data_IF_340593208110
#
_entry.id   IF_340593208110
#
_cell.length_a   1.000
_cell.length_b   1.000
_cell.length_c   1.000
_cell.angle_alpha   90.00
_cell.angle_beta   90.00
_cell.angle_gamma   90.00
#
_symmetry.space_group_name_H-M   'P 1'
#
loop_
_entity.id
_entity.type
_entity.pdbx_description
1 polymer ?
#
# COMPACT_ATOMS: atom_id res chain seq x y z
N UNK A 1 -25.07 -15.93 3.15
CA UNK A 1 -24.80 -15.05 2.50
C UNK A 1 -25.47 -13.98 2.12
N UNK A 2 -25.61 -12.94 2.73
CA UNK A 2 -25.98 -11.44 1.96
C UNK A 2 -26.54 -11.00 1.09
N UNK A 3 -27.73 -11.45 0.74
CA UNK A 3 -28.28 -10.98 -0.33
C UNK A 3 -29.36 -9.62 -0.67
N UNK A 4 -29.57 -9.23 -1.95
CA UNK A 4 -30.71 -7.65 -1.44
C UNK A 4 -31.89 -8.47 -2.28
N UNK A 5 -32.86 -8.66 -1.62
CA UNK A 5 -34.46 -9.75 -2.13
C UNK A 5 -34.80 -8.98 -3.16
N UNK A 6 -34.96 -9.84 -4.09
CA UNK A 6 -35.75 -9.25 -5.31
C UNK A 6 -34.75 -8.76 -6.39
N UNK A 7 -33.31 -8.42 -6.22
CA UNK A 7 -32.46 -8.27 -7.26
C UNK A 7 -31.67 -8.92 -7.91
N UNK A 8 -30.56 -8.94 -8.55
CA UNK A 8 -29.43 -9.96 -9.25
C UNK A 8 -28.58 -9.53 -8.10
N UNK A 9 -27.91 -10.24 -7.69
CA UNK A 9 -26.81 -10.62 -6.45
C UNK A 9 -25.42 -10.77 -7.07
N UNK A 10 -25.73 -11.58 -8.59
CA UNK A 10 -23.69 -11.56 -9.10
C UNK A 10 -24.29 -10.88 -10.40
N UNK A 11 -22.53 -10.55 -11.08
CA UNK A 11 -22.61 -10.40 -12.44
C UNK A 11 -21.50 -11.08 -12.35
N UNK A 12 -21.34 -11.89 -13.52
CA UNK A 12 -20.57 -12.58 -13.74
C UNK A 12 -20.04 -12.84 -15.38
N UNK A 13 -18.69 -11.88 -15.79
CA UNK A 13 -18.20 -11.80 -17.00
C UNK A 13 -17.25 -12.72 -17.47
N UNK A 14 -17.75 -13.65 -18.40
CA UNK A 14 -16.71 -14.50 -19.07
C UNK A 14 -15.86 -13.92 -20.02
N UNK A 15 -14.49 -14.27 -21.04
CA UNK A 15 -13.28 -13.98 -21.58
C UNK A 15 -13.87 -13.84 -22.50
N UNK A 16 -15.43 -14.03 -23.07
CA UNK A 16 -14.96 -13.97 -24.86
C UNK A 16 -16.29 -12.60 -24.35
N UNK A 17 -16.39 -11.61 -23.14
CA UNK A 17 -17.13 -10.12 -22.88
C UNK A 17 -18.92 -10.53 -22.88
N UNK A 18 -19.34 -11.72 -22.86
CA UNK A 18 -20.52 -12.12 -22.87
C UNK A 18 -20.26 -12.20 -20.97
N UNK A 19 -21.73 -11.82 -20.38
CA UNK A 19 -21.98 -11.57 -18.88
C UNK A 19 -23.21 -11.95 -18.51
N UNK A 20 -23.15 -12.57 -17.44
CA UNK A 20 -25.11 -13.27 -17.06
C UNK A 20 -24.94 -12.50 -15.55
N UNK A 21 -25.95 -12.54 -15.06
CA UNK A 21 -26.84 -12.05 -13.66
C UNK A 21 -27.27 -13.21 -13.01
N UNK A 22 -26.90 -13.43 -11.79
CA UNK A 22 -27.42 -14.56 -11.02
C UNK A 22 -27.83 -14.06 -9.69
N UNK A 23 -29.15 -13.95 -9.43
CA UNK A 23 -30.28 -13.91 -8.27
C UNK A 23 -29.86 -15.34 -7.49
N UNK A 24 -29.77 -14.68 -6.08
CA UNK A 24 -29.86 -16.10 -5.19
C UNK A 24 -30.92 -16.12 -3.87
N UNK A 25 -32.04 -15.80 -4.69
CA UNK A 25 -33.32 -14.82 -3.65
C UNK A 25 -33.83 -17.09 -2.95
N UNK A 26 -33.95 -16.69 -1.98
CA UNK A 26 -34.29 -17.90 -0.64
C UNK A 26 -33.91 -19.47 -0.56
N UNK A 27 -32.26 -19.03 -1.82
CA UNK A 27 -31.11 -20.42 -2.11
C UNK A 27 -30.94 -20.54 -0.59
N UNK A 28 -30.81 -21.85 0.12
CA UNK A 28 -30.72 -22.50 1.36
C UNK A 28 -29.00 -22.95 1.37
N UNK A 29 -28.72 -23.83 0.47
CA UNK A 29 -27.46 -24.91 -0.20
C UNK A 29 -26.98 -24.25 -0.86
N UNK A 30 -25.71 -24.32 -0.72
CA UNK A 30 -24.49 -24.29 -1.85
C UNK A 30 -24.72 -25.42 -3.27
N UNK A 31 -25.29 -26.33 -3.33
CA UNK A 31 -25.74 -26.69 -4.05
C UNK A 31 -26.85 -26.39 -5.23
N UNK A 32 -27.61 -25.61 -4.83
CA UNK A 32 -28.64 -24.14 -4.89
C UNK A 32 -27.78 -23.37 -5.56
N UNK A 33 -27.10 -22.68 -5.04
CA UNK A 33 -26.06 -21.67 -5.59
C UNK A 33 -25.65 -22.05 -6.64
N UNK A 34 -24.81 -23.33 -6.70
CA UNK A 34 -24.01 -23.54 -7.97
C UNK A 34 -24.82 -24.16 -9.02
N UNK A 35 -26.54 -24.63 -8.49
CA UNK A 35 -27.62 -25.05 -9.75
C UNK A 35 -27.75 -23.55 -10.22
N UNK A 36 -28.24 -22.54 -9.27
CA UNK A 36 -28.53 -21.29 -9.97
C UNK A 36 -27.45 -20.64 -11.31
N UNK A 37 -26.26 -20.56 -10.53
CA UNK A 37 -25.31 -19.92 -11.18
C UNK A 37 -25.17 -20.77 -12.82
N UNK A 38 -25.13 -21.87 -12.70
CA UNK A 38 -25.38 -23.08 -14.16
C UNK A 38 -26.19 -22.54 -15.12
N UNK A 39 -27.36 -22.51 -14.43
CA UNK A 39 -28.81 -22.44 -15.25
C UNK A 39 -28.74 -20.95 -15.49
N UNK A 40 -28.36 -20.31 -15.35
CA UNK A 40 -28.28 -18.63 -15.77
C UNK A 40 -27.41 -18.68 -16.72
N UNK A 41 -26.01 -19.59 -16.15
CA UNK A 41 -24.90 -19.08 -17.61
C UNK A 41 -25.10 -19.99 -18.90
N UNK A 42 -26.39 -21.31 -18.75
CA UNK A 42 -27.31 -21.85 -19.96
C UNK A 42 -27.70 -20.81 -20.08
N UNK A 43 -28.77 -20.55 -19.56
CA UNK A 43 -29.89 -18.96 -19.86
C UNK A 43 -29.23 -17.90 -20.91
N UNK A 44 -27.90 -17.22 -20.44
CA UNK A 44 -27.45 -16.62 -21.54
C UNK A 44 -26.42 -17.32 -22.39
N UNK A 45 -26.27 -18.10 -22.44
CA UNK A 45 -25.06 -19.00 -23.52
C UNK A 45 -24.46 -18.91 -23.62
N UNK A 46 -23.59 -18.88 -22.11
CA UNK A 46 -22.37 -18.32 -21.72
C UNK A 46 -21.95 -20.13 -21.21
N UNK A 47 -20.62 -20.11 -22.01
CA UNK A 47 -19.55 -21.48 -21.93
C UNK A 47 -19.53 -21.40 -20.39
N UNK A 48 -20.02 -21.29 -19.06
CA UNK A 48 -19.24 -21.23 -17.73
C UNK A 48 -20.19 -22.30 -16.70
N UNK A 49 -18.91 -23.21 -16.05
CA UNK A 49 -19.46 -23.86 -15.28
C UNK A 49 -19.07 -23.57 -14.11
N UNK A 50 -19.81 -23.92 -12.86
CA UNK A 50 -19.41 -23.99 -11.53
C UNK A 50 -19.53 -25.27 -11.19
N UNK A 51 -18.70 -25.30 -10.25
CA UNK A 51 -18.48 -26.48 -9.69
C UNK A 51 -17.67 -26.34 -8.07
N UNK A 52 -18.29 -27.11 -6.93
CA UNK A 52 -17.37 -27.02 -5.87
C UNK A 52 -15.71 -27.56 -6.31
N UNK A 53 -14.49 -26.89 -6.02
CA UNK A 53 -13.57 -26.71 -6.05
C UNK A 53 -13.02 -28.01 -5.25
N UNK A 54 -11.90 -28.61 -6.40
CA UNK A 54 -11.56 -30.47 -5.81
C UNK A 54 -10.86 -30.44 -4.72
N UNK A 55 -10.64 -28.93 -4.34
CA UNK A 55 -9.37 -28.70 -3.16
C UNK A 55 -9.76 -27.50 -2.12
N UNK A 56 -10.31 -27.56 -0.96
CA UNK A 56 -10.70 -26.75 -0.61
C UNK A 56 -12.61 -26.61 -0.13
N UNK A 57 -12.73 -25.80 0.52
CA UNK A 57 -14.32 -25.68 0.83
C UNK A 57 -15.49 -24.38 -0.39
N UNK A 58 -14.75 -24.06 -1.27
CA UNK A 58 -15.16 -23.26 -2.16
C UNK A 58 -15.84 -23.37 -3.40
N UNK A 59 -16.42 -22.41 -4.01
CA UNK A 59 -16.92 -22.34 -5.39
C UNK A 59 -15.93 -22.52 -6.74
N UNK A 60 -15.65 -23.15 -7.42
CA UNK A 60 -14.67 -23.24 -8.48
C UNK A 60 -15.77 -22.85 -9.88
N UNK A 61 -15.50 -21.48 -10.38
CA UNK A 61 -16.28 -20.48 -11.66
C UNK A 61 -15.01 -21.25 -12.96
N UNK A 62 -15.43 -22.03 -14.04
CA UNK A 62 -14.83 -22.58 -15.38
C UNK A 62 -15.22 -21.86 -16.29
N UNK A 63 -14.44 -20.96 -17.10
CA UNK A 63 -15.02 -19.91 -18.24
C UNK A 63 -14.47 -21.68 -19.46
N UNK A 64 -15.32 -22.06 -20.39
CA UNK A 64 -15.29 -22.88 -21.48
C UNK A 64 -15.99 -21.97 -22.96
N UNK A 65 -16.08 -20.66 -22.65
CA UNK A 65 -16.68 -20.22 -23.68
C UNK A 65 -15.40 -19.33 -24.87
N UNK A 66 -14.19 -19.28 -24.45
CA UNK A 66 -13.13 -18.81 -25.04
C UNK A 66 -13.18 -17.76 -25.22
N UNK A 67 -12.09 -17.05 -26.00
CA UNK A 67 -11.95 -15.41 -25.50
C UNK A 67 -10.32 -15.39 -24.80
N UNK A 68 -9.86 -14.26 -25.14
CA UNK A 68 -8.45 -13.67 -25.00
C UNK A 68 -8.98 -12.27 -23.60
N UNK A 69 -10.05 -12.38 -23.21
CA UNK A 69 -10.46 -11.21 -22.28
C UNK A 69 -10.52 -11.76 -20.89
N UNK A 70 -10.48 -10.94 -20.03
CA UNK A 70 -10.51 -10.76 -18.51
C UNK A 70 -12.09 -11.96 -18.15
N UNK A 71 -11.87 -12.76 -17.65
CA UNK A 71 -13.26 -13.26 -16.42
C UNK A 71 -12.87 -12.45 -15.20
N UNK A 72 -14.62 -11.87 -15.18
CA UNK A 72 -14.63 -11.45 -13.50
C UNK A 72 -15.80 -12.31 -13.10
N UNK A 73 -16.44 -12.27 -11.69
CA UNK A 73 -17.39 -12.24 -10.90
C UNK A 73 -17.12 -11.26 -10.10
N UNK A 74 -18.46 -10.27 -9.65
CA UNK A 74 -18.58 -9.14 -9.12
C UNK A 74 -20.09 -9.00 -8.73
N UNK A 75 -20.17 -7.68 -7.70
CA UNK A 75 -21.40 -7.97 -7.42
C UNK A 75 -22.12 -7.48 -8.33
N UNK A 76 -23.58 -7.77 -8.29
CA UNK A 76 -24.78 -6.85 -8.40
C UNK A 76 -25.40 -6.23 -7.42
N UNK A 77 -26.01 -5.29 -8.12
CA UNK A 77 -27.07 -4.58 -6.92
C UNK A 77 -26.17 -4.38 -5.77
N UNK A 78 -25.02 -4.11 -5.51
CA UNK A 78 -24.65 -3.57 -4.31
C UNK A 78 -24.78 -4.83 -3.28
N UNK A 79 -25.18 -6.25 -3.46
CA UNK A 79 -25.23 -7.26 -3.01
C UNK A 79 -23.89 -7.52 -2.97
N UNK A 80 -23.58 -8.12 -1.21
CA UNK A 80 -22.59 -8.90 -0.65
C UNK A 80 -22.32 -10.52 -1.24
N UNK A 81 -23.19 -10.71 -1.70
CA UNK A 81 -22.75 -12.58 -2.26
C UNK A 81 -21.68 -12.83 -2.59
N UNK A 82 -21.24 -12.34 -3.48
CA UNK A 82 -19.88 -12.45 -4.09
C UNK A 82 -18.93 -12.28 -3.11
N UNK A 83 -18.69 -11.53 -2.37
CA UNK A 83 -17.65 -11.69 -1.15
C UNK A 83 -18.33 -12.78 -0.58
N UNK A 84 -19.42 -13.39 0.28
CA UNK A 84 -19.50 -14.01 0.74
C UNK A 84 -19.45 -15.49 0.61
N UNK A 85 -19.58 -15.73 -0.85
CA UNK A 85 -19.23 -16.54 -1.71
C UNK A 85 -17.69 -16.76 -1.64
N UNK A 86 -17.14 -16.24 -2.01
CA UNK A 86 -15.88 -15.83 -1.78
C UNK A 86 -15.20 -15.91 -3.23
N UNK A 87 -15.75 -15.84 -4.00
CA UNK A 87 -15.82 -15.81 -5.73
C UNK A 87 -15.42 -14.09 -6.22
N UNK A 88 -15.01 -13.27 -5.70
CA UNK A 88 -14.53 -12.51 -5.98
C UNK A 88 -13.27 -12.28 -6.34
N UNK A 89 -13.01 -11.65 -8.02
CA UNK A 89 -11.74 -11.91 -8.59
C UNK A 89 -12.06 -11.79 -9.81
N UNK A 90 -10.72 -11.44 -10.65
CA UNK A 90 -10.56 -11.32 -11.80
C UNK A 90 -9.18 -12.17 -12.59
N UNK A 91 -9.45 -12.73 -13.04
CA UNK A 91 -8.33 -13.82 -14.13
C UNK A 91 -8.42 -13.05 -15.57
N UNK A 92 -6.73 -13.39 -15.79
CA UNK A 92 -6.66 -13.24 -17.44
C UNK A 92 -6.08 -14.12 -17.87
N UNK A 93 -5.57 -14.01 -19.19
CA UNK A 93 -4.86 -15.65 -19.97
C UNK A 93 -3.47 -15.49 -19.48
N UNK A 94 -3.02 -16.92 -19.17
CA UNK A 94 -3.74 -18.36 -19.67
C UNK A 94 -4.90 -18.81 -19.00
N UNK A 95 -5.14 -18.24 -17.50
CA UNK A 95 -6.03 -18.75 -17.06
C UNK A 95 -7.51 -18.68 -17.66
N UNK A 96 -8.25 -20.08 -16.85
CA UNK A 96 -9.70 -19.69 -17.29
C UNK A 96 -10.87 -20.41 -15.97
N UNK A 97 -10.01 -20.05 -14.96
CA UNK A 97 -10.91 -20.57 -13.28
C UNK A 97 -10.50 -19.54 -12.67
N UNK A 98 -11.97 -19.01 -11.93
CA UNK A 98 -12.01 -18.12 -10.69
C UNK A 98 -12.17 -19.55 -9.34
N UNK A 99 -11.12 -19.73 -8.50
CA UNK A 99 -11.27 -20.59 -7.64
C UNK A 99 -11.98 -19.97 -6.74
N UNK A 100 -12.60 -19.98 -5.85
CA UNK A 100 -13.48 -19.41 -4.31
C UNK A 100 -12.74 -19.49 -3.39
N UNK A 101 -12.40 -18.12 -3.11
CA UNK A 101 -11.68 -18.30 -0.94
C UNK A 101 -12.54 -19.18 -0.17
N UNK A 102 -12.03 -20.02 0.74
CA UNK A 102 -12.86 -20.16 2.19
C UNK A 102 -13.05 -18.76 2.61
N UNK A 103 -14.03 -18.18 2.74
CA UNK A 103 -14.70 -17.31 3.72
C UNK A 103 -15.56 -17.71 4.85
N UNK A 104 -15.64 -18.59 4.95
CA UNK A 104 -15.92 -19.23 6.32
C UNK A 104 -15.11 -20.08 7.03
N UNK A 105 -13.71 -19.47 6.97
CA UNK A 105 -13.04 -20.16 7.91
C UNK A 105 -13.07 -20.15 9.36
N UNK A 106 -13.16 -20.89 10.31
CA UNK A 106 -13.09 -21.50 11.53
C UNK A 106 -11.70 -20.88 11.98
N UNK A 107 -10.95 -21.07 11.12
CA UNK A 107 -9.38 -21.18 11.81
C UNK A 107 -9.15 -19.26 11.08
N UNK A 108 -7.57 -19.09 11.96
CA UNK A 108 -7.06 -17.95 11.27
C UNK A 108 -6.66 -18.68 10.02
N UNK A 109 -6.80 -17.84 9.24
CA UNK A 109 -5.76 -18.01 7.81
C UNK A 109 -4.37 -17.29 7.81
N UNK A 110 -3.23 -17.79 7.79
CA UNK A 110 -2.43 -17.23 8.04
C UNK A 110 -1.01 -18.17 7.30
N UNK A 111 0.20 -18.08 7.53
CA UNK A 111 1.49 -18.83 6.95
C UNK A 111 1.94 -19.94 7.48
N UNK A 112 1.29 -19.46 9.64
CA UNK A 112 1.53 -20.53 10.53
C UNK A 112 0.60 -21.26 10.11
N UNK A 113 -0.48 -21.14 10.08
CA UNK A 113 -1.47 -21.79 9.86
C UNK A 113 -1.59 -23.13 8.55
N UNK A 114 -1.23 -22.67 7.88
CA UNK A 114 -0.47 -23.18 6.45
C UNK A 114 0.35 -24.24 6.88
N UNK A 115 1.41 -23.99 7.41
CA UNK A 115 2.11 -24.69 8.12
C UNK A 115 2.11 -25.94 8.94
N UNK A 116 1.26 -25.20 9.97
CA UNK A 116 0.42 -26.73 10.84
C UNK A 116 0.07 -27.47 9.81
N UNK A 117 -0.71 -26.84 8.94
CA UNK A 117 -1.54 -28.13 8.37
C UNK A 117 -1.01 -29.09 7.61
N UNK A 118 0.10 -28.49 7.09
CA UNK A 118 1.35 -28.98 6.17
C UNK A 118 1.74 -30.12 7.24
N UNK A 119 1.77 -29.95 8.46
CA UNK A 119 2.65 -30.54 9.50
C UNK A 119 1.88 -31.92 9.77
N UNK A 120 0.61 -31.47 10.06
CA UNK A 120 -0.70 -32.40 9.78
C UNK A 120 -0.92 -33.38 8.86
N UNK A 121 -1.09 -32.74 7.55
CA UNK A 121 -0.87 -34.00 6.53
C UNK A 121 0.43 -34.70 5.97
N UNK A 122 1.39 -34.07 6.77
CA UNK A 122 2.47 -35.02 6.27
C UNK A 122 2.90 -36.14 7.48
N UNK A 123 1.71 -36.08 8.47
CA UNK A 123 1.49 -36.96 10.06
C UNK A 123 0.80 -38.29 9.48
N UNK A 124 -0.62 -37.55 8.52
CA UNK A 124 -1.46 -38.44 8.39
C UNK A 124 -1.05 -38.74 7.09
N UNK A 125 0.13 -39.11 6.55
CA UNK A 125 0.10 -38.88 4.74
C UNK A 125 -0.83 -38.62 3.97
N UNK A 126 -1.82 -37.80 3.74
CA UNK A 126 -2.34 -36.90 3.31
C UNK A 126 -1.91 -36.55 2.23
N UNK A 127 -2.09 -37.02 0.92
CA UNK A 127 -1.47 -36.18 -0.20
C UNK A 127 -2.08 -35.32 -0.58
N UNK A 128 -3.91 -35.21 -0.01
CA UNK A 128 -4.91 -33.86 -0.53
C UNK A 128 -4.47 -33.25 -0.16
N UNK A 129 -4.61 -32.98 1.52
CA UNK A 129 -4.18 -32.17 2.70
C UNK A 129 -2.85 -31.49 2.59
N UNK A 130 -2.03 -32.32 1.83
CA UNK A 130 -0.62 -31.78 1.44
C UNK A 130 -0.33 -30.68 0.46
N UNK A 131 -1.93 -30.92 -0.88
CA UNK A 131 -2.08 -30.29 -1.63
C UNK A 131 -2.34 -28.75 -1.61
N UNK A 132 -3.20 -28.74 -0.83
CA UNK A 132 -3.78 -27.71 0.31
C UNK A 132 -2.99 -26.88 0.62
N UNK A 133 -2.36 -27.54 1.86
CA UNK A 133 -1.44 -26.76 2.37
C UNK A 133 -0.02 -25.75 1.66
N UNK A 134 0.54 -26.98 0.59
CA UNK A 134 1.29 -25.98 -0.30
C UNK A 134 0.59 -24.85 -0.92
N UNK A 135 -0.33 -25.25 -1.61
CA UNK A 135 -1.56 -23.46 -2.48
C UNK A 135 -1.57 -22.78 -1.48
N UNK A 136 -1.64 -22.90 -0.18
CA UNK A 136 -1.99 -21.72 0.81
C UNK A 136 -0.58 -21.37 1.09
N UNK A 137 0.46 -22.11 1.50
CA UNK A 137 1.78 -21.67 1.43
C UNK A 137 2.13 -20.48 0.09
N UNK A 138 2.17 -20.80 -0.80
CA UNK A 138 2.58 -20.26 -2.05
C UNK A 138 1.59 -19.10 -2.11
N UNK A 139 0.37 -19.08 -1.97
CA UNK A 139 -0.27 -17.69 -1.72
C UNK A 139 -0.13 -16.62 -0.54
N UNK A 140 0.35 -16.81 0.26
CA UNK A 140 1.04 -16.65 1.62
C UNK A 140 2.48 -15.61 1.20
N UNK A 141 3.06 -16.71 0.66
CA UNK A 141 4.47 -16.16 -0.05
C UNK A 141 4.00 -15.38 -1.23
N UNK A 142 3.58 -15.31 -2.20
CA UNK A 142 3.07 -13.73 -2.79
C UNK A 142 3.04 -12.68 -2.01
N UNK A 143 2.20 -12.96 -1.05
CA UNK A 143 1.73 -11.73 -0.29
C UNK A 143 2.67 -11.38 0.51
N UNK A 144 3.65 -11.96 1.15
CA UNK A 144 4.94 -11.59 1.85
C UNK A 144 5.87 -11.20 1.09
N UNK A 145 5.96 -11.72 -0.21
CA UNK A 145 6.84 -10.64 -1.38
C UNK A 145 6.52 -8.94 -1.90
N UNK A 146 4.82 -9.25 -1.92
CA UNK A 146 4.89 -7.85 -1.85
C UNK A 146 4.67 -6.76 -0.93
N UNK A 147 4.38 -7.20 0.32
CA UNK A 147 4.78 -6.25 1.38
C UNK A 147 6.64 -6.29 1.67
N UNK A 148 7.39 -7.21 1.67
CA UNK A 148 8.62 -6.68 1.37
C UNK A 148 8.91 -5.80 -0.22
N UNK A 149 8.14 -5.70 -0.79
CA UNK A 149 8.54 -4.77 -1.83
C UNK A 149 7.82 -3.50 -1.63
N UNK A 150 7.03 -3.29 -0.62
CA UNK A 150 6.19 -2.09 -0.66
C UNK A 150 7.00 -1.63 0.80
N UNK A 151 7.74 -2.39 1.87
CA UNK A 151 8.69 -1.99 2.85
C UNK A 151 10.08 -1.53 1.99
N UNK A 152 10.27 -2.28 0.79
CA UNK A 152 11.80 -1.95 -0.20
C UNK A 152 11.61 0.02 -0.52
N UNK A 153 10.52 0.03 -0.89
CA UNK A 153 10.28 1.19 -1.29
C UNK A 153 9.84 2.18 -0.40
N UNK A 154 9.31 1.74 0.56
CA UNK A 154 8.92 3.28 1.66
C UNK A 154 10.33 3.44 2.29
N UNK A 155 11.46 2.45 2.62
CA UNK A 155 12.75 2.39 2.54
C UNK A 155 13.73 3.28 1.46
N UNK A 156 13.56 3.15 0.59
CA UNK A 156 13.98 4.29 -0.43
C UNK A 156 13.92 5.73 -0.12
N UNK A 157 12.09 5.83 -0.12
CA UNK A 157 11.85 7.16 -0.17
C UNK A 157 11.99 7.20 1.46
N UNK A 158 12.58 7.02 2.10
CA UNK A 158 12.73 7.47 3.45
C UNK A 158 14.61 7.75 3.36
N UNK A 159 15.18 7.16 2.69
CA UNK A 159 16.90 7.90 2.78
C UNK A 159 16.57 8.82 1.48
N UNK A 160 16.19 8.70 0.63
CA UNK A 160 15.75 9.86 -0.20
C UNK A 160 15.35 11.00 0.72
N UNK A 161 15.01 11.25 0.85
CA UNK A 161 14.12 12.42 2.13
C UNK A 161 15.33 12.59 3.07
N UNK A 162 15.66 11.89 3.91
CA UNK A 162 16.85 11.93 5.05
C UNK A 162 18.06 12.78 3.96
N UNK A 163 18.03 12.16 2.91
CA UNK A 163 19.46 13.14 1.97
C UNK A 163 18.90 14.69 1.85
N UNK A 164 17.66 14.60 1.33
CA UNK A 164 17.06 15.75 1.08
C UNK A 164 17.37 16.66 1.77
N UNK A 165 16.89 16.51 3.49
CA UNK A 165 16.79 17.26 4.81
C UNK A 165 18.41 17.76 5.14
N UNK A 166 19.17 16.06 5.31
CA UNK A 166 20.66 16.95 5.33
C UNK A 166 21.39 18.24 4.73
N UNK A 167 20.71 17.59 2.87
CA UNK A 167 21.46 19.08 2.58
C UNK A 167 20.42 20.34 2.70
N UNK A 168 19.64 20.18 3.11
CA UNK A 168 18.12 21.44 3.34
C UNK A 168 19.12 21.61 5.03
N UNK A 169 19.35 21.59 5.90
CA UNK A 169 20.17 21.99 6.96
C UNK A 169 21.50 22.22 6.85
N UNK A 170 22.26 21.73 5.56
CA UNK A 170 22.99 21.94 5.46
C UNK A 170 23.71 23.39 4.46
N UNK A 171 22.55 23.62 3.62
CA UNK A 171 22.49 24.84 2.93
C UNK A 171 22.11 26.37 3.94
N UNK A 172 20.69 25.78 5.46
CA UNK A 172 20.19 26.35 5.99
C UNK A 172 21.37 26.72 6.50
N UNK A 173 22.17 26.35 7.83
CA UNK A 173 23.86 26.47 7.93
C UNK A 173 24.53 27.32 7.66
N UNK A 174 24.91 27.05 6.06
CA UNK A 174 25.43 28.12 5.64
C UNK A 174 24.37 29.54 5.47
N UNK A 175 24.04 29.74 5.05
CA UNK A 175 22.76 31.05 5.26
C UNK A 175 22.85 31.36 6.74
N UNK A 176 22.76 30.85 7.27
CA UNK A 176 23.12 31.90 8.87
C UNK A 176 24.46 31.42 9.18
N UNK A 177 25.39 30.99 8.72
CA UNK A 177 26.70 31.66 9.43
C UNK A 177 27.21 32.74 8.13
N UNK A 178 26.70 33.17 6.82
CA UNK A 178 26.91 34.08 6.16
C UNK A 178 26.09 35.87 6.70
N UNK A 179 25.06 35.26 7.42
CA UNK A 179 24.33 36.41 7.70
C UNK A 179 25.17 36.69 9.30
N UNK A 180 25.26 35.42 10.22
CA UNK A 180 25.06 35.56 11.25
C UNK A 180 27.05 35.57 12.37
N UNK A 181 27.64 34.99 11.31
CA UNK A 181 29.03 35.07 11.58
C UNK A 181 30.11 36.60 11.25
N UNK A 182 30.51 37.05 12.35
CA UNK A 182 31.26 38.25 12.07
C UNK A 182 32.21 38.10 11.17
N UNK A 183 32.77 38.62 10.51
CA UNK A 183 34.59 39.09 9.75
C UNK A 183 35.19 39.22 10.89
N UNK A 184 36.12 38.66 11.43
CA UNK A 184 36.88 39.03 12.82
C UNK A 184 38.44 39.94 11.60
N UNK A 185 38.06 39.70 10.18
CA UNK A 185 39.15 40.61 10.28
C UNK A 185 38.34 41.85 9.64
N UNK A 186 37.17 41.91 9.25
CA UNK A 186 36.40 43.43 9.17
C UNK A 186 36.52 43.88 10.38
N UNK A 187 36.21 42.98 11.32
CA UNK A 187 35.71 43.80 12.86
C UNK A 187 36.53 44.24 13.85
N UNK A 188 38.06 43.75 13.41
CA UNK A 188 39.37 44.19 14.23
C UNK A 188 39.60 45.37 13.20
N UNK A 189 39.39 45.18 12.00
CA UNK A 189 40.01 46.29 11.09
C UNK A 189 39.25 47.74 11.73
N UNK A 190 37.90 48.06 11.80
CA UNK A 190 36.78 48.50 12.15
C UNK A 190 36.90 49.43 13.54
N UNK A 191 37.54 47.88 14.67
CA UNK A 191 37.85 48.06 15.68
C UNK A 191 39.23 48.87 16.15
N UNK A 192 39.83 48.64 15.43
CA UNK A 192 41.44 49.51 15.46
C UNK A 192 40.90 51.09 14.90
N UNK A 193 40.79 50.93 13.92
CA UNK A 193 39.92 52.42 13.27
C UNK A 193 39.61 53.68 14.67
N UNK A 194 38.24 52.50 14.93
CA UNK A 194 37.71 53.31 16.22
C UNK A 194 38.35 54.08 17.38
N UNK A 195 39.37 52.91 17.82
CA UNK A 195 40.23 52.73 18.85
C UNK A 195 41.39 53.98 18.29
N UNK A 196 41.84 54.26 17.00
CA UNK A 196 42.64 55.09 16.74
C UNK A 196 42.01 56.73 16.92
N UNK A 197 41.00 56.90 16.41
CA UNK A 197 39.73 58.24 16.13
C UNK A 197 39.48 57.97 17.36
N UNK A 198 39.20 57.36 18.37
CA UNK A 198 39.21 57.73 19.83
C UNK A 198 40.19 58.14 20.81
N UNK A 199 41.25 58.02 20.33
CA UNK A 199 42.46 58.00 20.75
C UNK A 199 42.95 59.56 20.05
N UNK A 200 42.76 60.10 19.06
CA UNK A 200 42.98 61.30 18.08
C UNK A 200 42.12 62.59 18.90
N UNK A 201 40.88 61.90 19.54
CA UNK A 201 39.65 63.06 20.19
C UNK A 201 40.00 63.13 21.32
N UNK A 202 40.75 62.00 22.06
CA UNK A 202 41.27 62.52 23.55
C UNK A 202 42.35 63.70 23.03
N UNK A 203 42.82 63.17 22.72
CA UNK A 203 44.40 64.44 22.35
C UNK A 203 44.15 65.85 21.77
N UNK A 204 43.12 65.26 20.90
CA UNK A 204 42.48 66.76 20.45
C UNK A 204 41.48 67.26 21.55
N UNK A 205 40.96 66.90 21.87
CA UNK A 205 39.72 67.41 23.68
C UNK A 205 40.82 67.73 24.66
N UNK A 206 41.69 67.35 24.89
CA UNK A 206 43.16 67.38 25.87
C UNK A 206 43.60 68.63 25.73
N UNK A 207 43.89 69.11 24.03
CA UNK A 207 44.64 69.96 23.52
C UNK A 207 43.71 71.44 24.18
N UNK A 208 42.05 70.96 23.99
CA UNK A 208 41.43 72.42 23.93
C UNK A 208 40.92 72.80 25.36
N UNK A 209 40.41 71.57 26.22
CA UNK A 209 40.79 72.00 27.42
C UNK A 209 42.07 72.74 28.19
N UNK A 210 43.24 72.60 27.85
CA UNK A 210 44.32 73.35 28.06
C UNK A 210 44.98 74.77 28.08
N UNK A 211 44.10 74.76 26.30
CA UNK A 211 44.05 76.25 26.08
C UNK A 211 43.05 76.90 26.61
N UNK A 212 41.73 76.55 26.85
CA UNK A 212 40.98 77.09 27.71
C UNK A 212 41.13 77.84 29.11
N UNK A 213 42.08 76.87 29.79
CA UNK A 213 42.00 77.35 31.21
C UNK A 213 43.05 78.04 31.15
N UNK A 214 44.15 77.65 30.16
CA UNK A 214 45.28 79.26 30.36
C UNK A 214 44.89 80.67 29.55
N UNK A 215 44.11 80.54 28.84
CA UNK A 215 43.28 81.58 28.22
C UNK A 215 42.47 82.02 29.64
N UNK A 216 41.29 81.47 30.20
CA UNK A 216 40.77 82.35 31.26
C UNK A 216 41.50 82.73 32.26
N UNK A 217 42.88 82.69 32.30
CA UNK A 217 44.26 83.13 33.46
C UNK A 217 44.81 84.02 33.05
N UNK A 218 44.66 84.92 32.07
CA UNK A 218 45.32 86.17 31.56
C UNK A 218 44.63 87.24 31.84
#
# INVERSE_FOLDING_TARGET
VRIEEGKTDLLITAKNGNSFEVNLDGLTTVGEVIDAINLAATGAGVGMTASLAAVGSGITLTDSSGGTGFMSAGRANLSFAVDDLGLTGTVDDPETQIVGTDVASARATGVLTALFDLERALIADDSQALTIAAEDIDRHLVDFNKSRGIIGARGKSMRDRQTQTENAVFATEQLMSEVRDLDYTEAVTRFQQAQTALQASLLTGSQVLNTSLLDFLR
#
